data_IF_800054810937
#
_entry.id   IF_800054810937
#
_cell.length_a   1.000
_cell.length_b   1.000
_cell.length_c   1.000
_cell.angle_alpha   90.00
_cell.angle_beta   90.00
_cell.angle_gamma   90.00
#
_symmetry.space_group_name_H-M   'P 1'
#
loop_
_entity.id
_entity.type
_entity.pdbx_description
1 polymer ?
#
# COMPACT_ATOMS: atom_id res chain seq x y z
N UNK A 1 -5.15 -24.67 25.54
CA UNK A 1 -4.41 -24.43 24.01
C UNK A 1 -5.49 -23.69 23.39
N UNK A 2 -5.11 -22.56 22.84
CA UNK A 2 -6.20 -22.07 21.77
C UNK A 2 -6.41 -22.63 20.99
N UNK A 3 -7.76 -23.20 21.08
CA UNK A 3 -8.57 -23.90 19.91
C UNK A 3 -8.40 -22.94 18.48
N UNK A 4 -7.41 -23.64 17.30
CA UNK A 4 -7.29 -23.50 16.25
C UNK A 4 -8.61 -23.19 15.16
N UNK A 5 -9.76 -22.24 14.68
CA UNK A 5 -10.63 -22.50 14.25
C UNK A 5 -10.80 -22.36 12.03
N UNK A 6 -11.14 -22.84 11.59
CA UNK A 6 -11.15 -22.72 10.12
C UNK A 6 -12.46 -21.63 10.14
N UNK A 7 -12.26 -20.58 9.37
CA UNK A 7 -13.45 -20.00 9.25
C UNK A 7 -13.58 -19.84 7.80
N UNK A 8 -14.40 -20.74 7.32
CA UNK A 8 -14.12 -20.39 5.62
C UNK A 8 -15.25 -19.09 4.92
N UNK A 9 -14.42 -18.58 4.07
CA UNK A 9 -15.18 -17.19 3.76
C UNK A 9 -16.06 -17.32 2.33
N UNK A 10 -14.89 -17.79 1.56
CA UNK A 10 -15.78 -17.84 -0.18
C UNK A 10 -14.44 -18.58 -1.09
N UNK A 11 -15.12 -19.72 -2.13
CA UNK A 11 -14.15 -19.96 -3.15
C UNK A 11 -13.17 -18.19 -3.89
N UNK A 12 -11.78 -18.56 -4.16
CA UNK A 12 -11.37 -17.76 -5.03
C UNK A 12 -10.25 -18.68 -5.87
N UNK A 13 -9.76 -17.27 -6.51
CA UNK A 13 -8.72 -17.93 -7.69
C UNK A 13 -7.44 -18.41 -7.21
N UNK A 14 -7.05 -19.86 -7.45
CA UNK A 14 -5.81 -20.52 -7.58
C UNK A 14 -4.98 -20.82 -8.44
N UNK A 15 -5.02 -20.13 -9.72
CA UNK A 15 -4.11 -20.27 -10.87
C UNK A 15 -3.24 -19.14 -11.40
N UNK A 16 -3.23 -18.68 -10.10
CA UNK A 16 -1.91 -17.56 -9.54
C UNK A 16 -1.68 -16.89 -8.19
N UNK A 17 -0.06 -16.70 -8.15
CA UNK A 17 -0.19 -15.94 -6.76
C UNK A 17 -0.91 -14.55 -6.95
N UNK A 18 -1.51 -14.21 -5.86
CA UNK A 18 -1.83 -13.08 -5.51
C UNK A 18 -2.09 -12.74 -3.81
N UNK A 19 -2.05 -11.38 -3.87
CA UNK A 19 -2.33 -11.59 -2.25
C UNK A 19 -3.53 -10.88 -2.02
N UNK A 20 -4.49 -11.06 -0.80
CA UNK A 20 -5.50 -10.50 -0.38
C UNK A 20 -5.63 -9.90 0.33
N UNK A 21 -6.69 -9.49 0.84
CA UNK A 21 -6.81 -8.53 2.07
C UNK A 21 -7.82 -8.81 3.59
N UNK A 22 -7.63 -8.94 4.56
CA UNK A 22 -8.66 -9.22 5.76
C UNK A 22 -7.96 -8.55 6.54
N UNK A 23 -9.45 -7.66 6.81
CA UNK A 23 -8.55 -6.60 8.32
C UNK A 23 -9.89 -6.71 9.52
N UNK A 24 -10.02 -6.25 10.15
CA UNK A 24 -10.86 -6.46 11.40
C UNK A 24 -11.15 -4.61 11.58
N UNK A 25 -11.88 -4.24 12.09
CA UNK A 25 -12.54 -3.26 12.67
C UNK A 25 -14.02 -3.35 13.76
N UNK A 26 -13.59 -2.49 14.62
CA UNK A 26 -14.83 -3.03 16.00
C UNK A 26 -15.34 -3.94 15.85
N UNK A 27 -16.73 -4.72 15.67
CA UNK A 27 -17.02 -6.17 15.92
C UNK A 27 -17.19 -6.48 14.28
N UNK A 28 -16.44 -5.86 13.44
CA UNK A 28 -16.85 -6.82 12.02
C UNK A 28 -15.57 -7.00 11.35
N UNK A 29 -15.57 -7.95 10.54
CA UNK A 29 -14.65 -8.39 9.87
C UNK A 29 -14.29 -8.37 8.05
N UNK A 30 -13.79 -7.56 7.66
CA UNK A 30 -13.94 -7.16 6.19
C UNK A 30 -12.87 -8.38 5.68
N UNK A 31 -12.97 -9.03 4.29
CA UNK A 31 -12.01 -9.23 3.36
C UNK A 31 -12.48 -8.61 1.71
N UNK A 32 -11.38 -8.62 1.28
CA UNK A 32 -10.95 -9.00 -0.60
C UNK A 32 -10.18 -9.47 -1.11
N UNK A 33 -11.13 -10.88 -1.76
CA UNK A 33 -10.19 -11.19 -3.03
C UNK A 33 -10.56 -11.32 -4.18
N UNK A 34 -9.91 -12.30 -4.89
CA UNK A 34 -10.57 -12.47 -6.32
C UNK A 34 -11.31 -13.67 -6.69
N UNK A 35 -12.84 -13.71 -6.90
CA UNK A 35 -13.28 -15.17 -7.13
C UNK A 35 -12.58 -15.83 -8.15
N UNK A 36 -13.56 -17.10 -8.57
CA UNK A 36 -13.24 -18.06 -9.52
C UNK A 36 -13.24 -17.51 -11.04
N UNK A 37 -13.40 -16.33 -11.22
CA UNK A 37 -13.86 -15.45 -12.37
C UNK A 37 -12.97 -14.29 -12.50
N UNK A 38 -12.01 -13.86 -11.88
CA UNK A 38 -10.62 -12.91 -11.18
C UNK A 38 -11.39 -11.51 -11.17
N UNK A 39 -13.07 -11.70 -10.63
CA UNK A 39 -13.51 -10.44 -10.14
C UNK A 39 -13.04 -10.13 -8.86
N UNK A 40 -12.87 -9.13 -8.46
CA UNK A 40 -12.48 -8.07 -7.20
C UNK A 40 -13.65 -8.40 -6.29
N UNK A 41 -13.53 -9.04 -5.18
CA UNK A 41 -15.18 -9.86 -4.51
C UNK A 41 -14.60 -9.42 -2.88
N UNK A 42 -15.56 -8.65 -2.27
CA UNK A 42 -15.40 -8.05 -1.22
C UNK A 42 -16.42 -9.30 -0.43
N UNK A 43 -15.90 -8.90 1.05
CA UNK A 43 -17.27 -10.16 2.18
C UNK A 43 -17.12 -9.14 3.15
N UNK A 44 -18.43 -9.32 3.58
CA UNK A 44 -18.43 -8.48 5.46
C UNK A 44 -19.33 -9.54 6.30
N UNK A 45 -18.58 -9.80 7.50
CA UNK A 45 -19.48 -9.99 8.46
C UNK A 45 -19.26 -9.29 10.28
N UNK A 46 -20.31 -9.94 10.93
CA UNK A 46 -19.86 -9.77 12.05
C UNK A 46 -18.80 -10.35 12.74
N UNK A 47 -18.17 -10.34 13.83
CA UNK A 47 -17.34 -10.69 14.75
C UNK A 47 -18.40 -11.70 16.03
N UNK A 48 -17.75 -12.80 16.59
CA UNK A 48 -17.05 -13.84 16.06
C UNK A 48 -17.36 -15.01 14.69
N UNK A 49 -18.71 -15.21 15.00
CA UNK A 49 -19.39 -16.36 13.74
C UNK A 49 -20.46 -15.44 13.10
N UNK A 50 -21.24 -14.17 12.71
CA UNK A 50 -21.52 -13.69 11.88
C UNK A 50 -21.50 -14.38 10.16
N UNK A 51 -22.89 -14.74 9.22
CA UNK A 51 -22.65 -14.84 8.00
C UNK A 51 -21.97 -13.71 7.34
N UNK A 52 -20.73 -14.00 6.54
CA UNK A 52 -20.50 -13.36 5.52
C UNK A 52 -21.48 -12.50 4.46
N UNK A 53 -21.84 -11.34 4.07
CA UNK A 53 -22.85 -10.53 3.22
C UNK A 53 -20.93 -10.74 2.10
N UNK A 54 -21.29 -10.83 0.73
CA UNK A 54 -20.93 -10.83 -0.19
C UNK A 54 -21.12 -9.76 -1.53
N UNK A 55 -20.11 -8.95 -1.62
CA UNK A 55 -20.78 -7.83 -2.80
C UNK A 55 -19.41 -8.05 -3.82
N UNK A 56 -19.71 -7.79 -4.89
CA UNK A 56 -18.77 -7.28 -6.17
C UNK A 56 -18.84 -5.56 -6.72
N UNK A 57 -17.46 -4.85 -6.31
CA UNK A 57 -17.89 -3.49 -6.96
C UNK A 57 -17.57 -3.82 -8.18
N UNK A 58 -18.47 -2.58 -9.43
CA UNK A 58 -18.23 -2.43 -10.50
C UNK A 58 -17.06 -1.45 -10.71
N UNK A 59 -15.83 -1.84 -11.20
CA UNK A 59 -14.85 -0.85 -11.65
C UNK A 59 -15.14 -0.24 -13.89
N UNK A 60 -14.46 0.66 -13.88
CA UNK A 60 -14.25 1.21 -15.59
C UNK A 60 -13.44 0.32 -16.27
N UNK A 61 -13.93 -0.16 -17.66
CA UNK A 61 -13.38 -0.31 -18.55
C UNK A 61 -11.87 0.33 -18.78
N UNK A 62 -10.54 -0.68 -18.82
CA UNK A 62 -9.04 0.06 -19.00
C UNK A 62 -9.11 -0.32 -20.62
N UNK A 63 -9.14 0.28 -21.34
CA UNK A 63 -8.99 -0.32 -22.81
C UNK A 63 -7.11 -0.98 -23.11
N UNK A 64 -6.31 -0.52 -22.82
CA UNK A 64 -5.09 -0.97 -22.22
C UNK A 64 -4.56 -2.17 -22.31
N UNK A 65 -5.67 -2.62 -21.36
CA UNK A 65 -5.86 -4.01 -20.15
C UNK A 65 -7.26 -5.04 -21.44
N UNK A 66 -7.95 -4.56 -22.47
CA UNK A 66 -8.86 -5.35 -22.95
C UNK A 66 -9.91 -5.23 -21.37
N UNK A 67 -9.65 -4.88 -20.61
CA UNK A 67 -10.77 -5.67 -19.17
C UNK A 67 -11.32 -4.22 -18.37
N UNK A 68 -12.41 -4.73 -17.42
CA UNK A 68 -12.68 -4.17 -16.10
C UNK A 68 -11.84 -3.81 -15.47
N UNK A 69 -11.62 -2.71 -14.70
CA UNK A 69 -10.76 -2.54 -13.34
C UNK A 69 -11.11 -3.47 -12.54
N UNK A 70 -12.38 -3.87 -12.31
CA UNK A 70 -12.51 -4.97 -11.06
C UNK A 70 -12.20 -6.83 -11.52
N UNK A 71 -11.47 -6.42 -12.43
CA UNK A 71 -11.10 -8.03 -12.75
C UNK A 71 -9.82 -8.22 -12.93
N UNK A 72 -8.90 -9.01 -12.66
CA UNK A 72 -7.67 -9.49 -12.51
C UNK A 72 -6.99 -10.05 -13.57
N UNK A 73 -5.81 -9.67 -14.31
CA UNK A 73 -4.90 -11.02 -15.02
C UNK A 73 -4.49 -11.64 -14.36
N UNK A 74 -3.45 -12.64 -14.53
CA UNK A 74 -2.55 -13.54 -13.87
C UNK A 74 -0.91 -12.64 -13.97
N UNK A 75 -1.13 -11.51 -12.95
CA UNK A 75 -0.07 -10.80 -12.62
C UNK A 75 -0.13 -10.40 -10.52
N UNK A 76 1.14 -11.09 -9.91
CA UNK A 76 1.29 -11.51 -8.47
C UNK A 76 0.98 -9.67 -7.86
N UNK A 77 1.78 -8.74 -8.84
CA UNK A 77 1.47 -7.34 -8.58
C UNK A 77 0.12 -6.66 -8.27
N UNK A 78 -1.04 -7.40 -8.47
CA UNK A 78 -1.94 -7.18 -8.61
C UNK A 78 -3.18 -7.52 -6.95
N UNK A 79 -2.12 -6.91 -5.72
CA UNK A 79 -2.84 -7.61 -4.43
C UNK A 79 -3.82 -6.48 -4.66
N UNK A 80 -4.92 -6.69 -3.77
CA UNK A 80 -5.82 -6.27 -2.76
C UNK A 80 -5.73 -5.09 -1.27
N UNK A 81 -6.22 -4.37 -1.22
CA UNK A 81 -5.11 -3.55 0.01
C UNK A 81 -6.53 -2.98 0.49
N UNK A 82 -7.14 -3.19 1.84
CA UNK A 82 -8.90 -1.96 2.84
C UNK A 82 -7.88 -1.24 3.57
N UNK A 83 -8.59 -0.53 3.74
CA UNK A 83 -8.84 0.07 5.35
C UNK A 83 -10.49 0.62 5.77
N UNK A 84 -10.31 0.98 6.78
CA UNK A 84 -11.24 1.92 6.81
C UNK A 84 -11.14 3.41 7.87
N UNK A 85 -11.89 4.31 7.35
CA UNK A 85 -11.44 5.73 8.18
C UNK A 85 -12.10 6.27 9.48
N UNK A 86 -12.23 6.96 9.64
CA UNK A 86 -12.40 7.37 11.11
C UNK A 86 -13.69 7.61 11.38
N UNK A 87 -14.61 7.83 9.64
CA UNK A 87 -16.26 7.66 10.00
C UNK A 87 -16.59 6.47 9.83
N UNK A 88 -15.94 5.57 9.46
CA UNK A 88 -15.83 4.25 9.07
C UNK A 88 -16.39 3.58 7.78
N UNK A 89 -16.04 4.58 6.98
CA UNK A 89 -15.89 4.19 5.54
C UNK A 89 -15.24 2.96 4.85
N UNK A 90 -15.23 2.41 4.12
CA UNK A 90 -13.99 1.27 3.52
C UNK A 90 -13.77 1.99 2.14
N UNK A 91 -12.27 2.04 2.70
CA UNK A 91 -11.45 1.93 1.74
C UNK A 91 -10.97 0.94 0.90
N UNK A 92 -10.93 0.76 -0.72
CA UNK A 92 -10.51 -0.60 -1.30
C UNK A 92 -9.57 -0.25 -2.27
N UNK A 93 -8.66 -0.49 -2.86
CA UNK A 93 -7.46 -0.26 -3.63
C UNK A 93 -7.19 -1.61 -4.09
N UNK A 94 -6.26 -1.62 -5.45
CA UNK A 94 -5.47 -2.82 -5.76
C UNK A 94 -5.80 -3.04 -7.33
N UNK A 95 -4.84 -4.47 -7.80
CA UNK A 95 -5.78 -4.72 -9.07
C UNK A 95 -4.33 -3.68 -10.16
N UNK A 96 -3.39 -3.27 -9.92
CA UNK A 96 -2.61 -2.32 -10.20
C UNK A 96 -1.09 -2.82 -10.51
N UNK A 97 -0.65 -2.70 -12.02
CA UNK A 97 0.83 -2.66 -11.83
C UNK A 97 0.95 -1.60 -13.49
N UNK A 98 1.39 -0.70 -12.76
CA UNK A 98 1.32 0.35 -13.90
C UNK A 98 0.22 0.71 -14.91
N UNK A 99 -0.82 0.66 -13.81
CA UNK A 99 -2.32 0.82 -14.68
C UNK A 99 -2.68 2.00 -13.65
N UNK A 100 -3.80 2.62 -14.40
CA UNK A 100 -4.57 3.66 -13.92
C UNK A 100 -5.16 3.70 -12.19
N UNK A 101 -5.17 4.31 -11.84
CA UNK A 101 -6.03 4.32 -10.17
C UNK A 101 -6.83 3.59 -10.02
N UNK A 102 -6.91 2.60 -9.54
CA UNK A 102 -8.01 1.71 -9.03
C UNK A 102 -8.50 1.77 -7.47
N UNK A 103 -9.74 2.51 -7.43
CA UNK A 103 -9.94 2.82 -6.07
C UNK A 103 -11.36 3.01 -5.76
N UNK A 104 -11.73 1.98 -5.04
CA UNK A 104 -12.93 1.95 -4.31
C UNK A 104 -13.72 2.68 -2.86
N UNK A 105 -14.51 3.33 -2.97
CA UNK A 105 -15.11 3.68 -1.33
C UNK A 105 -16.26 3.26 -0.69
N UNK A 106 -17.00 2.77 -0.16
CA UNK A 106 -18.52 2.96 0.22
C UNK A 106 -19.09 3.85 0.86
N UNK A 107 -20.15 4.30 0.11
CA UNK A 107 -20.74 5.16 0.92
C UNK A 107 -21.86 5.51 1.92
N UNK A 108 -21.41 4.44 2.49
CA UNK A 108 -22.15 3.96 3.91
C UNK A 108 -21.15 3.06 4.59
N UNK A 109 -20.82 3.92 6.19
CA UNK A 109 -20.50 3.57 7.01
C UNK A 109 -20.35 1.75 7.11
N UNK A 110 -19.04 0.97 7.44
CA UNK A 110 -19.49 -0.22 7.13
C UNK A 110 -20.16 -0.61 6.70
N UNK A 111 -20.59 -0.99 5.36
CA UNK A 111 -20.93 -1.79 4.46
C UNK A 111 -20.59 -1.82 3.21
N UNK A 112 -20.19 -3.05 2.68
CA UNK A 112 -19.51 -3.62 1.29
C UNK A 112 -20.12 -3.26 0.02
N UNK A 113 -21.49 -3.43 0.50
CA UNK A 113 -22.37 -3.41 -0.53
C UNK A 113 -22.99 -2.23 -1.24
N UNK A 114 -22.13 -0.97 -0.40
CA UNK A 114 -21.98 0.24 -1.13
C UNK A 114 -20.56 1.00 -1.45
N UNK A 115 -19.75 -0.13 -1.69
CA UNK A 115 -18.68 0.30 -2.78
C UNK A 115 -18.61 0.60 -4.04
N UNK A 116 -18.90 2.35 -4.18
CA UNK A 116 -18.55 2.25 -5.95
C UNK A 116 -17.04 2.50 -5.80
N UNK A 117 -16.82 2.41 -7.45
CA UNK A 117 -15.32 3.13 -8.14
C UNK A 117 -15.59 4.64 -7.70
N UNK A 118 -14.20 5.49 -7.42
CA UNK A 118 -14.01 6.80 -7.07
C UNK A 118 -12.77 6.73 -8.47
N UNK A 119 -13.17 7.91 -9.07
CA UNK A 119 -12.74 8.06 -10.31
C UNK A 119 -11.14 8.56 -10.04
N UNK A 120 -10.83 9.28 -8.98
CA UNK A 120 -9.26 9.71 -8.85
C UNK A 120 -9.70 10.03 -6.99
N UNK A 121 -8.59 10.03 -6.68
CA UNK A 121 -7.93 10.63 -5.17
C UNK A 121 -7.66 11.86 -5.33
N UNK A 122 -6.64 12.07 -6.45
CA UNK A 122 -6.08 13.68 -6.49
C UNK A 122 -6.18 14.22 -7.76
N UNK A 123 -6.34 13.04 -8.79
CA UNK A 123 -6.54 13.07 -9.60
C UNK A 123 -5.38 13.53 -10.79
N UNK A 124 -4.32 13.65 -10.52
CA UNK A 124 -2.35 13.99 -10.49
C UNK A 124 -1.94 12.87 -10.19
N UNK A 125 -1.06 12.29 -11.50
CA UNK A 125 0.28 11.20 -11.15
C UNK A 125 -0.76 9.96 -10.97
N UNK A 126 -2.03 9.95 -11.48
CA UNK A 126 -2.46 8.90 -11.02
C UNK A 126 -3.13 7.57 -12.15
N UNK A 127 -2.14 7.90 -13.23
CA UNK A 127 -2.12 7.09 -14.52
C UNK A 127 -1.27 5.26 -14.63
N UNK A 128 -0.41 5.70 -13.32
CA UNK A 128 0.48 4.82 -13.91
C UNK A 128 0.74 4.27 -12.11
N UNK A 129 -0.10 3.82 -11.78
CA UNK A 129 -0.03 3.14 -10.27
C UNK A 129 0.28 1.58 -10.13
N UNK A 130 1.40 1.46 -9.04
CA UNK A 130 1.75 0.39 -8.81
C UNK A 130 1.70 0.44 -6.80
N UNK A 131 1.37 -0.89 -6.30
CA UNK A 131 1.76 -1.01 -4.71
C UNK A 131 0.43 -0.21 -3.74
N UNK A 132 -0.85 0.13 -3.92
CA UNK A 132 -1.28 0.41 -3.15
C UNK A 132 -1.19 0.35 -1.85
N UNK A 133 -0.78 0.91 -0.58
CA UNK A 133 -0.61 1.13 0.70
C UNK A 133 -1.25 1.96 1.56
N UNK A 134 -2.56 1.81 2.19
CA UNK A 134 -3.39 2.15 3.55
C UNK A 134 -2.49 1.99 4.61
N UNK A 135 -2.29 3.04 5.67
CA UNK A 135 -2.56 3.26 6.62
C UNK A 135 -2.92 4.42 7.60
N UNK A 136 -2.93 4.36 8.57
CA UNK A 136 -3.22 6.02 10.17
C UNK A 136 -2.33 6.58 10.33
N UNK A 137 -2.05 7.88 10.55
CA UNK A 137 -0.93 8.42 11.19
C UNK A 137 -1.47 8.43 12.96
N UNK A 138 -0.50 8.97 13.38
CA UNK A 138 -0.39 9.18 14.97
C UNK A 138 -1.97 10.09 15.29
N UNK A 139 -2.84 11.01 14.43
CA UNK A 139 -4.18 11.24 14.67
C UNK A 139 -5.24 10.65 13.83
N UNK A 140 -5.20 9.29 13.37
CA UNK A 140 -5.68 8.18 13.15
C UNK A 140 -6.40 9.42 11.73
N UNK A 141 -5.81 9.95 11.16
CA UNK A 141 -6.04 10.26 9.47
C UNK A 141 -5.66 9.24 8.76
N UNK A 142 -6.57 8.61 7.75
CA UNK A 142 -6.20 8.02 6.40
C UNK A 142 -5.41 8.10 5.51
N UNK A 143 -4.09 7.73 5.31
CA UNK A 143 -3.00 8.00 4.39
C UNK A 143 -2.95 6.76 3.02
N UNK A 144 -2.60 7.28 1.67
CA UNK A 144 -2.86 6.70 1.06
C UNK A 144 -1.18 6.51 0.23
N UNK A 145 -0.28 5.15 0.17
CA UNK A 145 1.00 5.49 -0.58
C UNK A 145 0.74 4.71 -1.77
N UNK A 146 1.36 4.69 -2.70
CA UNK A 146 1.59 4.27 -4.14
C UNK A 146 2.55 4.82 -4.73
N UNK A 147 3.48 3.74 -5.51
CA UNK A 147 4.07 3.88 -6.78
C UNK A 147 3.55 4.56 -8.08
N UNK A 148 4.13 5.64 -8.35
CA UNK A 148 3.72 6.29 -9.82
C UNK A 148 5.12 6.11 -10.58
N UNK A 149 4.70 5.26 -11.49
CA UNK A 149 6.03 4.86 -12.78
C UNK A 149 6.31 3.40 -12.93
N UNK A 150 7.01 3.04 -13.67
CA UNK A 150 7.47 1.83 -13.63
C UNK A 150 9.07 1.36 -13.16
N UNK A 151 9.14 0.07 -13.19
CA UNK A 151 10.50 -0.66 -12.59
C UNK A 151 11.42 0.24 -13.62
N UNK A 152 12.61 0.75 -13.13
CA UNK A 152 13.68 1.45 -13.08
C UNK A 152 12.71 3.40 -13.40
N UNK A 153 12.05 3.41 -13.17
CA UNK A 153 11.71 4.91 -13.19
C UNK A 153 9.93 4.78 -12.63
N UNK A 154 10.42 5.19 -11.25
CA UNK A 154 9.13 5.16 -9.98
C UNK A 154 8.99 5.72 -9.25
N UNK A 155 8.02 6.73 -8.83
CA UNK A 155 8.52 7.96 -7.82
C UNK A 155 7.49 7.18 -6.68
N UNK A 156 7.86 7.51 -5.33
CA UNK A 156 7.30 6.95 -3.84
C UNK A 156 5.99 8.27 -3.52
N UNK A 157 4.70 8.13 -3.66
CA UNK A 157 3.79 9.06 -3.70
C UNK A 157 2.51 9.08 -2.08
N UNK A 158 2.45 10.10 -1.15
CA UNK A 158 1.74 9.99 -0.80
C UNK A 158 0.25 11.00 -0.53
N UNK A 159 -0.54 10.30 0.13
CA UNK A 159 -1.69 11.35 -0.15
C UNK A 159 -1.93 11.12 1.65
N UNK A 160 -3.30 12.45 2.15
CA UNK A 160 -4.05 12.15 2.94
C UNK A 160 -5.70 12.25 2.70
N UNK A 161 -6.05 11.61 3.24
CA UNK A 161 -7.56 11.87 3.33
C UNK A 161 -8.40 12.72 4.11
N UNK A 162 -9.03 13.33 4.03
CA UNK A 162 -9.90 14.80 4.70
C UNK A 162 -11.10 13.87 4.94
N UNK A 163 -11.90 12.73 5.97
CA UNK A 163 -12.92 12.41 6.19
C UNK A 163 -14.23 13.02 5.98
N UNK A 164 -13.91 14.40 6.50
CA UNK A 164 -15.00 15.54 6.82
C UNK A 164 -15.59 16.11 5.13
N UNK A 165 -14.29 15.88 4.59
CA UNK A 165 -14.71 16.84 3.11
C UNK A 165 -15.04 15.37 2.38
N UNK A 166 -14.09 14.61 2.59
CA UNK A 166 -14.41 13.11 1.74
C UNK A 166 -13.37 13.06 0.52
N UNK A 167 -12.70 13.74 0.78
CA UNK A 167 -11.64 14.29 -0.24
C UNK A 167 -9.67 13.76 -0.18
N UNK A 168 -9.17 13.33 -0.70
CA UNK A 168 -7.61 13.24 -1.13
C UNK A 168 -6.98 14.11 -1.50
N UNK A 169 -6.04 14.80 -0.71
CA UNK A 169 -5.20 15.92 -1.23
C UNK A 169 -3.27 15.08 -0.89
N UNK A 170 -2.88 15.56 -1.38
CA UNK A 170 -1.06 15.07 -1.28
C UNK A 170 -0.93 15.51 0.11
N UNK A 171 -0.29 14.60 0.34
CA UNK A 171 0.75 14.82 2.00
C UNK A 171 1.62 15.40 1.47
N UNK A 172 2.67 15.19 0.47
CA UNK A 172 4.09 15.77 0.04
C UNK A 172 3.88 16.65 -0.90
N UNK A 173 4.44 17.90 -1.38
CA UNK A 173 4.16 18.50 -2.45
C UNK A 173 5.31 17.67 -3.63
N UNK A 174 6.10 16.87 -3.16
CA UNK A 174 7.15 16.08 -3.79
C UNK A 174 7.04 14.68 -3.49
N UNK A 175 7.48 13.76 -4.64
CA UNK A 175 7.90 12.32 -4.54
C UNK A 175 8.43 12.10 -2.94
N UNK A 176 8.23 11.27 -1.91
CA UNK A 176 9.43 11.07 -0.79
C UNK A 176 10.53 10.38 -1.45
N UNK A 177 10.47 8.86 -2.59
CA UNK A 177 11.51 8.62 -3.11
C UNK A 177 11.43 8.98 -4.53
N UNK A 178 12.91 9.46 -5.36
CA UNK A 178 13.05 10.08 -6.85
C UNK A 178 13.53 8.98 -7.19
N UNK A 179 13.88 8.67 -8.08
CA UNK A 179 14.80 7.83 -8.79
C UNK A 179 15.55 8.08 -10.26
N UNK A 180 15.33 9.71 -9.98
CA UNK A 180 16.24 10.46 -10.97
C UNK A 180 15.66 10.10 -12.82
N UNK A 181 14.52 9.30 -12.45
CA UNK A 181 14.47 8.46 -14.23
C UNK A 181 15.68 7.58 -14.29
N UNK A 182 16.23 7.13 -13.59
CA UNK A 182 17.54 6.20 -13.92
C UNK A 182 17.84 4.66 -12.91
N UNK A 183 16.56 4.54 -11.82
CA UNK A 183 16.46 3.78 -10.62
C UNK A 183 14.73 4.05 -9.99
N UNK A 184 14.90 2.79 -9.20
CA UNK A 184 13.36 3.03 -8.11
C UNK A 184 14.18 2.86 -6.71
N UNK A 185 13.40 3.51 -6.42
CA UNK A 185 13.20 3.20 -4.26
C UNK A 185 11.91 2.03 -4.13
N UNK A 186 12.52 1.17 -3.56
CA UNK A 186 11.38 -0.19 -2.94
C UNK A 186 11.53 0.18 -1.76
N UNK A 187 10.47 1.10 -1.17
CA UNK A 187 10.08 1.40 0.25
C UNK A 187 9.26 0.55 0.75
N UNK A 188 9.03 0.27 2.47
CA UNK A 188 8.81 -0.57 2.71
C UNK A 188 7.52 0.73 3.58
N UNK A 189 6.49 0.13 3.99
CA UNK A 189 5.43 0.88 5.04
C UNK A 189 6.35 1.32 5.72
N UNK A 190 6.06 2.74 6.35
CA UNK A 190 6.33 3.89 7.45
C UNK A 190 5.99 2.93 8.92
N UNK A 191 6.96 2.71 9.72
CA UNK A 191 6.37 1.68 11.17
C UNK A 191 6.57 2.93 12.27
N UNK A 192 5.62 3.13 12.99
CA UNK A 192 5.38 3.92 14.26
C UNK A 192 6.08 3.37 14.71
N UNK A 193 7.55 3.52 15.66
CA UNK A 193 8.06 3.72 17.08
C UNK A 193 7.97 3.95 18.42
N UNK A 194 8.01 3.46 19.28
CA UNK A 194 8.16 3.78 20.54
C UNK A 194 8.52 5.22 21.09
N UNK A 195 9.34 5.47 19.82
CA UNK A 195 10.20 6.45 20.24
C UNK A 195 9.83 7.24 20.04
N UNK A 196 8.18 7.25 18.73
CA UNK A 196 7.41 8.45 18.56
C UNK A 196 7.74 8.88 17.06
N UNK A 197 8.91 8.14 16.75
CA UNK A 197 9.70 8.73 15.22
C UNK A 197 8.26 7.23 14.38
N UNK A 198 8.00 7.89 12.97
CA UNK A 198 8.06 6.80 11.74
C UNK A 198 9.35 6.56 10.98
N UNK A 199 9.64 5.31 11.41
CA UNK A 199 10.66 4.42 10.38
C UNK A 199 10.24 4.16 9.40
N UNK A 200 11.17 4.22 8.44
CA UNK A 200 11.11 3.38 6.85
C UNK A 200 12.63 3.18 6.65
N UNK A 201 12.67 1.61 5.87
CA UNK A 201 13.73 1.38 5.01
C UNK A 201 13.33 0.87 3.86
N UNK A 202 14.33 1.38 2.86
CA UNK A 202 13.68 1.18 1.06
C UNK A 202 15.20 0.74 0.72
N UNK A 203 15.25 0.21 -0.35
CA UNK A 203 16.54 -0.44 -1.30
C UNK A 203 16.45 0.45 -2.82
N UNK A 204 17.20 0.79 -3.13
CA UNK A 204 17.49 0.83 -4.88
C UNK A 204 17.58 -0.34 -5.49
N UNK A 205 17.12 0.11 -7.00
CA UNK A 205 17.35 -0.98 -7.99
C UNK A 205 17.25 -0.45 -9.11
N UNK A 206 18.77 -0.16 -9.46
CA UNK A 206 18.84 0.17 -11.49
C UNK A 206 18.39 0.16 -12.34
N UNK A 207 17.94 -1.05 -12.27
CA UNK A 207 17.23 -1.54 -13.65
C UNK A 207 16.02 -3.06 -13.40
N UNK A 208 14.93 -2.94 -14.18
CA UNK A 208 13.97 -3.53 -14.04
C UNK A 208 14.40 -5.15 -12.79
N UNK A 209 15.82 -5.62 -13.51
CA UNK A 209 16.19 -7.48 -12.77
C UNK A 209 16.73 -7.08 -11.26
N UNK A 210 15.92 -8.55 -10.73
CA UNK A 210 16.35 -8.27 -9.34
C UNK A 210 17.61 -8.22 -8.47
N UNK A 211 18.75 -8.52 -9.34
CA UNK A 211 20.12 -8.88 -8.66
C UNK A 211 20.64 -7.19 -8.95
N UNK A 212 19.90 -6.62 -9.43
CA UNK A 212 20.16 -5.07 -9.41
C UNK A 212 20.08 -4.23 -8.05
N UNK A 213 19.10 -5.40 -7.35
CA UNK A 213 18.53 -4.21 -5.70
C UNK A 213 19.93 -4.33 -5.20
N UNK A 214 20.30 -3.16 -4.88
CA UNK A 214 21.39 -2.22 -4.08
C UNK A 214 20.92 -1.67 -2.84
N UNK A 215 22.02 -0.92 -1.64
CA UNK A 215 21.84 -0.24 -0.54
C UNK A 215 20.49 -0.14 0.12
N UNK A 216 20.44 -1.11 1.23
CA UNK A 216 19.41 -0.59 2.25
C UNK A 216 19.69 0.40 2.87
N UNK A 217 18.44 1.55 2.64
CA UNK A 217 18.20 2.54 3.39
C UNK A 217 17.75 2.86 4.12
N UNK A 218 17.78 4.13 4.82
CA UNK A 218 16.94 4.18 5.91
C UNK A 218 16.53 5.98 6.59
N UNK A 219 15.39 6.24 6.86
CA UNK A 219 15.00 7.21 7.21
C UNK A 219 13.94 7.58 8.09
N UNK A 220 13.97 8.23 8.88
CA UNK A 220 12.47 8.66 9.80
C UNK A 220 12.08 10.15 10.04
N UNK A 221 10.51 9.84 10.15
CA UNK A 221 10.02 11.55 10.44
C UNK A 221 8.90 11.42 11.87
N UNK A 222 8.73 12.66 12.67
CA UNK A 222 7.47 12.53 13.39
C UNK A 222 5.87 12.80 12.72
N UNK A 223 6.08 13.24 11.29
CA UNK A 223 5.03 13.84 11.04
C UNK A 223 4.82 13.20 9.70
N UNK A 224 5.56 12.39 9.18
CA UNK A 224 5.50 11.71 7.79
C UNK A 224 5.58 13.11 6.77
N UNK A 225 6.12 13.96 6.71
CA UNK A 225 5.87 15.48 6.24
C UNK A 225 7.52 15.51 5.98
N UNK A 226 8.64 15.76 7.19
CA UNK A 226 9.89 15.85 7.97
C UNK A 226 10.47 15.20 7.61
N UNK A 227 11.57 14.99 7.22
CA UNK A 227 12.46 12.94 6.88
C UNK A 227 13.32 13.86 7.52
N UNK A 228 14.29 12.75 8.03
CA UNK A 228 16.17 12.98 8.89
C UNK A 228 16.85 11.59 8.71
N UNK A 229 17.14 11.62 9.02
CA UNK A 229 18.67 10.58 9.34
C UNK A 229 18.54 9.90 10.48
N UNK A 230 19.26 9.16 10.54
CA UNK A 230 18.81 8.09 12.29
C UNK A 230 20.38 9.10 13.16
N UNK A 231 20.74 9.70 12.84
CA UNK A 231 21.77 10.67 13.02
C UNK A 231 21.23 12.13 13.84
N UNK A 232 19.44 12.46 13.20
CA UNK A 232 19.41 13.49 13.00
C UNK A 232 19.79 14.82 11.90
N UNK A 233 20.23 14.60 11.20
CA UNK A 233 20.48 15.51 9.70
C UNK A 233 19.08 15.46 9.16
N UNK A 234 18.68 16.11 9.28
CA UNK A 234 17.31 16.97 8.20
C UNK A 234 17.39 16.72 6.48
N UNK A 235 16.12 15.92 5.63
CA UNK A 235 16.71 15.41 4.25
C UNK A 235 15.54 16.50 3.68
N UNK A 236 16.07 16.65 2.60
CA UNK A 236 15.14 17.67 1.63
C UNK A 236 14.47 16.28 0.52
N UNK A 237 13.14 16.80 0.66
CA UNK A 237 12.59 15.66 -0.37
C UNK A 237 12.71 16.04 -1.73
N UNK A 238 12.74 15.57 -3.02
CA UNK A 238 12.66 14.21 -2.98
C UNK A 238 13.91 13.36 -2.56
N UNK A 239 14.14 12.28 -1.62
CA UNK A 239 15.17 11.47 -1.07
C UNK A 239 15.76 11.13 -2.50
N UNK A 240 17.16 11.19 -2.99
CA UNK A 240 17.57 10.61 -3.61
C UNK A 240 18.26 9.92 -3.15
N UNK A 241 19.41 8.80 -4.27
CA UNK A 241 20.22 7.85 -3.43
C UNK A 241 21.70 8.44 -3.10
N UNK A 242 21.91 9.81 -3.57
CA UNK A 242 22.91 10.36 -3.19
C UNK A 242 23.06 11.16 -1.59
N UNK A 243 21.79 11.33 -1.30
CA UNK A 243 20.92 11.82 0.07
C UNK A 243 20.74 10.87 1.00
N UNK A 244 20.21 10.04 0.44
CA UNK A 244 19.66 8.71 1.80
C UNK A 244 20.77 8.04 2.95
N UNK A 245 20.42 7.68 3.89
CA UNK A 245 21.67 7.02 4.59
C UNK A 245 21.56 6.02 4.22
N UNK A 246 22.35 4.96 4.13
CA UNK A 246 22.89 3.62 3.96
C UNK A 246 22.93 2.98 5.11
N UNK A 247 22.41 2.19 5.46
CA UNK A 247 22.86 1.18 6.80
C UNK A 247 22.77 -0.12 6.19
N UNK A 248 23.12 -0.75 5.14
CA UNK A 248 23.91 -1.93 4.45
C UNK A 248 24.37 -1.11 2.99
N UNK A 249 25.68 -1.52 2.98
CA UNK A 249 25.92 -1.01 1.31
C UNK A 249 26.12 -2.35 0.42
N UNK A 250 25.39 -3.49 1.12
CA UNK A 250 25.63 -4.11 -0.35
C UNK A 250 24.71 -3.94 -1.60
N UNK A 251 26.17 -4.04 -2.42
CA UNK A 251 25.98 -4.08 -4.12
C UNK A 251 25.12 -4.92 -4.57
N UNK A 252 25.30 -4.44 -5.87
CA UNK A 252 24.43 -5.26 -7.03
C UNK A 252 25.31 -6.66 -7.03
N UNK A 253 24.42 -8.07 -7.08
CA UNK A 253 24.50 -8.96 -7.35
C UNK A 253 24.61 -9.50 -5.46
N UNK A 254 24.46 -8.87 -4.55
CA UNK A 254 25.27 -9.14 -2.84
C UNK A 254 23.54 -9.88 -2.57
N UNK A 255 22.53 -10.20 -3.55
CA UNK A 255 21.63 -10.77 -2.82
C UNK A 255 20.50 -10.50 -2.14
N UNK A 256 20.18 -9.07 -1.72
CA UNK A 256 19.31 -7.84 -1.11
C UNK A 256 18.16 -8.36 -2.25
N UNK A 257 17.12 -8.28 -1.47
CA UNK A 257 16.08 -9.10 -2.51
C UNK A 257 14.95 -7.82 -1.95
N UNK A 258 13.88 -7.48 -2.76
CA UNK A 258 13.26 -5.95 -2.09
C UNK A 258 12.12 -6.69 -1.85
N UNK A 259 11.12 -5.93 -1.07
CA UNK A 259 9.66 -6.10 -0.12
C UNK A 259 9.25 -6.48 0.99
N UNK A 260 11.17 -7.66 1.29
CA UNK A 260 11.19 -8.37 2.58
C UNK A 260 11.77 -7.78 4.06
N UNK A 261 12.38 -6.92 3.69
CA UNK A 261 12.77 -5.92 4.76
C UNK A 261 12.16 -5.14 5.83
N UNK A 262 11.84 -5.60 6.93
CA UNK A 262 10.92 -4.93 7.55
C UNK A 262 11.40 -4.06 8.69
N UNK A 263 11.42 -2.97 9.45
CA UNK A 263 11.44 -2.12 10.28
C UNK A 263 10.76 -3.19 11.84
N UNK A 264 11.94 -3.82 12.54
CA UNK A 264 11.34 -3.90 14.12
C UNK A 264 11.70 -3.45 15.16
N UNK A 265 11.24 -3.58 16.44
CA UNK A 265 11.61 -3.03 17.61
C UNK A 265 11.95 -4.75 18.81
N UNK A 266 13.14 -4.55 18.92
CA UNK A 266 12.98 -5.30 20.63
C UNK A 266 12.30 -5.09 21.44
N UNK A 267 12.93 -5.82 23.04
CA UNK A 267 11.99 -5.74 23.81
C UNK A 267 12.89 -4.49 25.05
N UNK A 268 13.73 -3.92 24.18
CA UNK A 268 14.38 -2.28 24.74
C UNK A 268 14.08 -1.28 23.76
N UNK A 269 12.85 -1.81 22.84
CA UNK A 269 12.61 0.24 22.23
C UNK A 269 14.01 -0.03 21.16
N UNK A 270 14.58 -1.39 21.12
CA UNK A 270 15.85 -0.50 19.83
C UNK A 270 15.42 -1.46 18.41
N UNK A 271 15.99 -0.53 17.10
CA UNK A 271 15.25 -0.68 15.79
C UNK A 271 15.93 -2.08 15.59
N UNK A 272 15.44 -2.93 14.92
CA UNK A 272 16.13 -3.95 14.14
C UNK A 272 15.74 -3.68 12.44
#
# INVERSE_FOLDING_TARGET
MTDIVVAPVADACADFTVLYCLINHENHQFAAWYDAAHRITVGQRRLPDGPWKIFQPQGFWLPERERYAHITDFDSHNYLTMAVDSAGYLHLSGNMHVDPLIYFRSRQPLDVTTLECVPAMTGEREARATYPVFFKDVQGRLLFRYRDGCSGNGDDLYNIFDTERQQWSRLLETPLLNGEGARNGYARQPLLGPDGYWHMVWMWRETPHCETNNNLSYVRSRDLQRWEKSDGTPLTLPIARHQGEIVDDAGIGGGLINMVQEVGFDNDARRC
#
